data_IF_499179596084
#
_entry.id   IF_499179596084
#
_cell.length_a   1.000
_cell.length_b   1.000
_cell.length_c   1.000
_cell.angle_alpha   90.00
_cell.angle_beta   90.00
_cell.angle_gamma   90.00
#
_symmetry.space_group_name_H-M   'P 1'
#
loop_
_entity.id
_entity.type
_entity.pdbx_description
1 polymer ?
#
# COMPACT_ATOMS: atom_id res chain seq x y z
N UNK A 1 -10.78 9.27 20.94
CA UNK A 1 -10.40 10.33 21.36
C UNK A 1 -11.15 11.65 21.12
N UNK A 2 -11.99 11.93 21.80
CA UNK A 2 -13.00 13.29 21.11
C UNK A 2 -12.12 14.50 21.67
N UNK A 3 -11.17 14.51 21.50
CA UNK A 3 -10.20 16.04 21.65
C UNK A 3 -9.45 16.09 20.73
N UNK A 4 -9.75 15.49 19.22
CA UNK A 4 -8.63 15.64 18.10
C UNK A 4 -7.21 15.67 17.92
N UNK A 5 -6.98 14.63 18.85
CA UNK A 5 -5.41 14.18 18.89
C UNK A 5 -5.78 12.59 18.51
N UNK A 6 -4.86 12.54 17.62
CA UNK A 6 -4.49 11.35 16.94
C UNK A 6 -3.57 11.04 17.52
N UNK A 7 -3.69 9.45 17.97
CA UNK A 7 -2.89 8.56 18.61
C UNK A 7 -2.21 7.98 17.54
N UNK A 8 -0.96 8.17 17.36
CA UNK A 8 -0.12 7.61 16.15
C UNK A 8 0.37 6.17 16.82
N UNK A 9 0.10 4.86 16.45
CA UNK A 9 0.22 3.94 17.05
C UNK A 9 1.75 3.72 16.29
N UNK A 10 2.66 3.10 17.00
CA UNK A 10 3.97 3.18 16.94
C UNK A 10 4.38 2.47 15.97
N UNK A 11 3.79 1.62 14.79
CA UNK A 11 3.79 0.56 13.56
C UNK A 11 3.85 1.80 12.21
N UNK A 12 4.18 2.51 12.16
CA UNK A 12 4.25 3.42 11.04
C UNK A 12 5.33 5.01 11.19
N UNK A 13 6.26 4.73 12.20
CA UNK A 13 7.14 5.33 12.41
C UNK A 13 8.79 5.20 11.31
N UNK A 14 8.43 4.45 9.91
CA UNK A 14 9.56 4.12 9.46
C UNK A 14 9.43 4.98 8.05
N UNK A 15 10.65 6.26 8.41
CA UNK A 15 10.40 6.71 7.60
C UNK A 15 9.45 8.54 6.94
N UNK A 16 9.07 8.16 7.50
CA UNK A 16 7.73 9.58 7.42
C UNK A 16 8.89 10.51 7.46
N UNK A 17 9.03 10.75 8.95
CA UNK A 17 10.19 12.04 9.45
C UNK A 17 11.47 11.93 8.14
N UNK A 18 12.00 11.14 8.22
CA UNK A 18 13.06 11.13 7.17
C UNK A 18 12.37 11.23 5.99
N UNK A 19 11.18 11.07 4.67
CA UNK A 19 11.20 11.31 3.76
C UNK A 19 10.49 12.93 4.01
N UNK A 20 10.07 13.36 4.77
CA UNK A 20 9.27 14.86 5.31
C UNK A 20 11.04 15.53 5.14
N UNK A 21 11.74 15.21 5.87
CA UNK A 21 13.08 15.85 5.94
C UNK A 21 13.57 16.39 4.61
N UNK A 22 13.33 14.98 3.91
CA UNK A 22 14.26 14.72 2.52
C UNK A 22 13.27 15.55 1.86
N UNK A 23 12.00 16.01 1.55
CA UNK A 23 10.83 16.77 0.94
C UNK A 23 11.76 18.24 0.81
N UNK A 24 11.45 18.36 2.35
CA UNK A 24 12.27 19.43 2.51
C UNK A 24 13.56 19.78 2.77
N UNK A 25 14.39 19.16 2.13
CA UNK A 25 16.06 19.62 2.04
C UNK A 25 15.79 19.72 0.30
N UNK A 26 14.93 18.78 -0.58
CA UNK A 26 15.19 19.30 -1.57
C UNK A 26 13.96 20.30 -1.92
N UNK A 27 13.46 20.76 -1.38
CA UNK A 27 12.43 21.83 -1.59
C UNK A 27 13.30 23.53 -1.17
N UNK A 28 14.35 23.22 -0.62
CA UNK A 28 15.21 24.81 0.28
C UNK A 28 16.28 24.49 -1.22
N UNK A 29 16.86 23.11 -1.60
CA UNK A 29 18.03 23.03 -2.69
C UNK A 29 17.30 23.59 -4.15
N UNK A 30 15.64 23.30 -4.14
CA UNK A 30 14.89 24.14 -5.32
C UNK A 30 14.94 25.43 -4.86
N UNK A 31 14.81 25.88 -4.33
CA UNK A 31 14.51 27.63 -4.34
C UNK A 31 15.63 28.12 -4.17
N UNK A 32 16.63 27.67 -3.58
CA UNK A 32 17.75 28.05 -4.20
C UNK A 32 18.32 28.04 -5.42
N UNK A 33 18.09 26.92 -6.22
CA UNK A 33 18.09 26.82 -8.03
C UNK A 33 17.60 27.82 -8.46
N UNK A 34 16.10 28.18 -8.08
CA UNK A 34 15.49 29.05 -8.83
C UNK A 34 15.71 30.77 -9.21
N UNK A 35 16.70 31.30 -8.03
CA UNK A 35 17.43 32.13 -8.22
C UNK A 35 18.06 32.31 -9.25
N UNK A 36 19.00 31.29 -9.60
CA UNK A 36 19.62 31.13 -11.02
C UNK A 36 19.34 30.95 -12.63
N UNK A 37 18.47 30.13 -12.50
CA UNK A 37 18.28 29.89 -14.03
C UNK A 37 16.91 30.18 -14.54
N UNK A 38 16.88 31.13 -15.89
CA UNK A 38 15.61 31.55 -16.98
C UNK A 38 16.48 30.52 -18.12
N UNK A 39 16.27 29.30 -18.00
CA UNK A 39 16.25 29.38 -19.47
C UNK A 39 15.16 27.69 -20.04
N UNK A 40 14.48 28.19 -21.11
CA UNK A 40 13.45 27.31 -21.59
C UNK A 40 14.06 25.59 -22.00
N UNK A 41 13.44 24.53 -21.70
CA UNK A 41 13.05 23.80 -22.81
C UNK A 41 12.65 22.82 -22.35
N UNK A 42 11.52 21.78 -22.70
CA UNK A 42 10.82 20.55 -22.34
C UNK A 42 9.55 20.66 -21.94
N UNK A 43 8.13 20.41 -22.76
CA UNK A 43 7.14 19.71 -22.37
C UNK A 43 6.79 20.69 -21.05
N UNK A 44 6.89 21.63 -20.55
CA UNK A 44 6.50 22.44 -18.98
C UNK A 44 4.95 21.94 -18.27
N UNK A 45 4.80 21.09 -17.82
CA UNK A 45 3.73 21.54 -16.97
C UNK A 45 3.34 23.06 -16.52
N UNK A 46 2.65 23.56 -17.10
CA UNK A 46 1.76 24.83 -17.34
C UNK A 46 1.26 24.59 -15.91
N UNK A 47 1.71 25.14 -14.80
CA UNK A 47 0.83 25.18 -13.86
C UNK A 47 0.35 26.95 -12.98
N UNK A 48 -0.72 27.40 -13.03
CA UNK A 48 -1.06 28.87 -12.93
C UNK A 48 -0.34 28.86 -10.93
N UNK A 49 0.11 30.35 -11.21
CA UNK A 49 0.69 30.47 -10.16
C UNK A 49 -0.01 30.79 -9.19
N UNK A 50 -1.73 30.97 -9.19
CA UNK A 50 -2.20 31.32 -8.27
C UNK A 50 -2.39 30.11 -7.42
N UNK A 51 -2.26 28.99 -7.98
CA UNK A 51 -2.36 27.50 -7.71
C UNK A 51 -1.38 26.61 -6.60
N UNK A 52 -0.29 27.65 -6.68
CA UNK A 52 0.72 27.20 -5.61
C UNK A 52 0.86 28.04 -4.79
N UNK A 53 0.01 29.22 -4.52
CA UNK A 53 -0.12 29.74 -3.63
C UNK A 53 -1.20 29.37 -2.48
N UNK A 54 -2.03 28.85 -3.69
CA UNK A 54 -3.66 27.79 -2.59
C UNK A 54 -3.15 26.91 -2.24
N UNK A 55 -2.13 26.17 -2.73
CA UNK A 55 -1.80 24.78 -2.92
C UNK A 55 -0.73 23.85 -2.51
N UNK A 56 0.34 24.40 -1.53
CA UNK A 56 1.74 24.70 -1.26
C UNK A 56 2.23 23.13 -1.38
N UNK A 57 1.17 22.28 -1.33
CA UNK A 57 1.62 20.65 -1.50
C UNK A 57 1.73 20.58 -3.17
N UNK A 58 0.86 20.91 -4.00
CA UNK A 58 1.11 20.52 -5.15
C UNK A 58 2.32 21.39 -5.77
N UNK A 59 2.90 22.66 -5.07
CA UNK A 59 4.13 22.34 -5.90
C UNK A 59 5.35 21.67 -5.26
N UNK A 60 5.46 21.15 -4.28
CA UNK A 60 6.41 20.17 -3.42
C UNK A 60 6.34 18.96 -4.60
N UNK A 61 4.93 18.49 -5.05
CA UNK A 61 4.48 17.57 -6.23
C UNK A 61 5.19 17.56 -7.03
N UNK A 62 5.18 18.85 -7.89
CA UNK A 62 6.18 19.38 -9.32
C UNK A 62 7.04 19.68 -8.75
N UNK A 63 7.89 20.11 -8.37
CA UNK A 63 9.45 20.20 -7.82
C UNK A 63 9.72 18.64 -8.01
N UNK A 64 9.28 17.85 -7.28
CA UNK A 64 9.18 16.65 -6.88
C UNK A 64 9.51 15.41 -8.26
N UNK A 65 8.85 15.86 -9.34
CA UNK A 65 8.02 14.95 -10.57
C UNK A 65 9.44 16.10 -10.99
N UNK A 66 9.92 17.36 -11.66
CA UNK A 66 10.87 17.68 -12.08
C UNK A 66 12.72 17.17 -11.87
N UNK A 67 12.82 17.25 -10.36
CA UNK A 67 13.95 16.36 -9.78
C UNK A 67 14.27 15.25 -10.04
N UNK A 68 12.96 14.62 -9.66
CA UNK A 68 13.30 12.84 -10.54
C UNK A 68 13.24 12.64 -12.32
N UNK A 69 12.64 13.69 -12.81
CA UNK A 69 12.34 13.79 -14.03
C UNK A 69 14.65 13.21 -14.53
N UNK A 70 15.10 14.03 -14.17
CA UNK A 70 16.47 14.24 -14.19
C UNK A 70 17.51 12.71 -14.03
N UNK A 71 16.50 11.96 -13.41
CA UNK A 71 17.08 10.48 -12.73
C UNK A 71 17.22 9.50 -13.72
N UNK A 72 16.54 9.48 -15.02
CA UNK A 72 15.97 9.00 -16.06
C UNK A 72 14.68 7.80 -15.45
N UNK A 73 13.98 8.23 -14.38
CA UNK A 73 12.91 7.11 -14.25
C UNK A 73 11.76 7.37 -15.03
N UNK A 74 10.96 6.13 -15.01
CA UNK A 74 9.64 6.56 -15.89
C UNK A 74 8.37 6.84 -14.85
N UNK A 75 8.50 8.51 -15.23
CA UNK A 75 7.12 9.39 -14.37
C UNK A 75 6.31 9.53 -15.13
N UNK A 76 6.16 8.39 -16.65
CA UNK A 76 4.70 8.15 -16.71
C UNK A 76 3.30 8.16 -15.92
N UNK A 77 3.52 7.27 -15.04
CA UNK A 77 1.94 7.79 -14.15
C UNK A 77 1.80 8.73 -13.23
N UNK A 78 3.39 9.06 -13.03
CA UNK A 78 3.16 10.89 -11.84
C UNK A 78 2.77 11.56 -12.73
N UNK A 79 3.76 11.81 -14.08
CA UNK A 79 3.28 13.16 -15.17
C UNK A 79 1.51 12.82 -15.26
N UNK A 80 0.85 11.81 -15.62
CA UNK A 80 -0.28 11.76 -15.99
C UNK A 80 -1.35 11.80 -14.80
N UNK A 81 -1.30 11.91 -13.46
CA UNK A 81 -1.80 12.02 -12.21
C UNK A 81 -1.45 13.66 -12.10
N UNK A 82 -0.66 14.27 -12.21
CA UNK A 82 -0.51 16.02 -11.90
C UNK A 82 -0.86 16.54 -12.90
N UNK A 83 -1.22 16.16 -14.34
CA UNK A 83 -1.98 16.59 -15.52
C UNK A 83 -3.25 16.79 -15.15
N UNK A 84 -3.97 15.70 -14.92
CA UNK A 84 -4.93 15.04 -14.14
C UNK A 84 -5.68 16.24 -13.58
N UNK A 85 -4.72 16.43 -12.43
CA UNK A 85 -4.85 17.23 -11.14
C UNK A 85 -5.12 18.46 -11.82
N UNK A 86 -3.72 18.85 -12.08
CA UNK A 86 -4.36 20.34 -13.02
C UNK A 86 -5.46 20.90 -13.73
N UNK A 87 -5.91 19.94 -14.45
CA UNK A 87 -6.75 20.66 -15.35
C UNK A 87 -7.69 19.89 -15.01
N UNK A 88 -8.20 19.47 -13.66
CA UNK A 88 -9.55 19.69 -12.93
C UNK A 88 -9.02 20.95 -11.90
N UNK A 89 -8.39 21.83 -11.47
CA UNK A 89 -8.31 22.82 -10.80
C UNK A 89 -8.23 24.09 -11.89
N UNK A 90 -7.63 24.18 -12.80
CA UNK A 90 -8.09 25.21 -14.00
C UNK A 90 -9.06 24.79 -14.35
N UNK A 91 -9.88 24.09 -14.94
CA UNK A 91 -11.66 24.16 -15.43
C UNK A 91 -12.49 24.76 -15.01
N UNK A 92 -12.94 25.70 -15.89
CA UNK A 92 -14.31 26.06 -15.21
C UNK A 92 -15.78 25.39 -15.00
N UNK A 93 -15.19 23.96 -15.78
CA UNK A 93 -16.39 23.05 -16.06
C UNK A 93 -17.11 22.66 -15.02
N UNK A 94 -17.94 22.21 -14.47
CA UNK A 94 -18.81 21.82 -13.85
C UNK A 94 -18.46 20.12 -13.49
N UNK A 95 -17.57 19.72 -12.82
CA UNK A 95 -17.16 18.79 -12.25
C UNK A 95 -15.49 18.24 -12.89
N UNK A 96 -14.91 17.68 -11.69
CA UNK A 96 -13.54 17.05 -12.00
C UNK A 96 -13.54 15.89 -13.25
N UNK A 97 -12.41 15.58 -14.02
CA UNK A 97 -12.63 14.40 -15.08
C UNK A 97 -11.50 13.86 -14.99
N UNK A 98 -11.26 12.31 -14.55
CA UNK A 98 -10.23 11.53 -13.86
C UNK A 98 -10.10 10.61 -15.77
N UNK A 99 -8.38 10.88 -15.68
CA UNK A 99 -8.10 10.26 -16.87
C UNK A 99 -7.92 8.22 -16.22
N UNK A 100 -8.52 7.50 -17.08
CA UNK A 100 -7.99 6.15 -16.88
C UNK A 100 -7.55 5.50 -16.27
N UNK A 101 -6.16 5.53 -16.33
CA UNK A 101 -5.08 5.39 -15.06
C UNK A 101 -4.94 5.75 -13.91
N UNK A 102 -5.52 7.14 -13.61
CA UNK A 102 -6.11 7.52 -12.71
C UNK A 102 -7.15 6.87 -11.91
N UNK A 103 -8.17 6.64 -12.78
CA UNK A 103 -9.39 5.72 -12.50
C UNK A 103 -9.10 5.00 -11.58
N UNK A 104 -8.14 3.54 -12.13
CA UNK A 104 -7.81 2.38 -12.11
C UNK A 104 -6.78 2.77 -10.46
N UNK A 105 -6.11 3.65 -10.59
CA UNK A 105 -5.16 3.94 -9.68
C UNK A 105 -6.40 4.31 -7.97
N UNK A 106 -7.01 4.76 -8.16
CA UNK A 106 -8.13 5.72 -7.33
C UNK A 106 -8.91 4.60 -6.76
N UNK A 107 -9.59 3.55 -7.61
CA UNK A 107 -10.26 2.38 -7.26
C UNK A 107 -9.43 1.37 -6.19
N UNK A 108 -8.36 0.95 -6.67
CA UNK A 108 -7.39 0.11 -6.11
C UNK A 108 -6.79 1.07 -4.75
N UNK A 109 -6.61 2.33 -4.38
CA UNK A 109 -6.41 3.18 -3.07
C UNK A 109 -7.80 2.97 -2.44
N UNK A 110 -8.67 2.96 -3.04
CA UNK A 110 -10.37 2.73 -2.12
C UNK A 110 -10.32 1.27 -1.82
N UNK A 111 -10.18 0.54 -2.49
CA UNK A 111 -10.05 -0.79 -1.66
C UNK A 111 -9.25 -1.07 -1.17
N UNK A 112 -8.05 -1.02 -1.20
CA UNK A 112 -6.46 -1.22 -0.54
C UNK A 112 -6.99 -0.81 1.12
N UNK A 113 -6.73 0.46 0.69
CA UNK A 113 -6.71 1.28 2.11
C UNK A 113 -7.96 2.14 2.75
N UNK A 114 -9.19 1.65 2.52
CA UNK A 114 -9.98 1.82 2.78
C UNK A 114 -11.03 2.75 2.19
N UNK A 115 -12.03 3.37 3.03
CA UNK A 115 -13.06 4.86 2.97
C UNK A 115 -12.12 5.90 4.00
N UNK A 116 -11.41 5.17 4.91
CA UNK A 116 -11.00 6.52 5.51
C UNK A 116 -9.21 6.94 5.02
N UNK A 117 -8.70 6.09 4.57
CA UNK A 117 -7.61 6.37 3.82
C UNK A 117 -7.49 6.93 3.49
N UNK A 118 -8.64 6.56 1.96
CA UNK A 118 -8.95 7.02 0.80
C UNK A 118 -9.46 8.46 1.12
N UNK A 119 -10.79 8.77 2.38
CA UNK A 119 -11.06 10.68 2.32
C UNK A 119 -9.54 10.99 2.57
N UNK A 120 -9.09 10.76 3.83
CA UNK A 120 -8.10 11.48 3.93
C UNK A 120 -6.75 12.03 2.96
N UNK A 121 -6.61 11.04 2.26
CA UNK A 121 -5.70 11.58 1.05
C UNK A 121 -6.95 12.61 -0.09
N UNK A 122 -8.10 12.20 -0.40
CA UNK A 122 -8.81 12.88 -0.75
C UNK A 122 -9.16 14.46 -0.37
N UNK A 123 -9.25 14.60 1.40
CA UNK A 123 -9.35 16.10 1.37
C UNK A 123 -7.94 16.62 1.65
N UNK A 124 -6.93 15.76 1.28
CA UNK A 124 -5.33 16.73 1.78
C UNK A 124 -5.07 17.16 0.41
N UNK A 125 -5.37 16.32 -0.90
CA UNK A 125 -5.10 16.58 -2.24
C UNK A 125 -5.95 17.03 -3.03
N UNK A 126 -5.98 18.37 -2.81
CA UNK A 126 -7.77 18.56 -3.46
C UNK A 126 -7.30 18.34 -5.45
N UNK A 127 -8.39 17.48 -6.04
CA UNK A 127 -8.49 17.12 -7.53
C UNK A 127 -8.29 16.45 -7.72
N UNK A 128 -7.01 15.39 -6.75
CA UNK A 128 -6.62 14.65 -7.13
C UNK A 128 -7.06 12.88 -7.36
N UNK A 129 -8.28 13.26 -5.86
CA UNK A 129 -9.10 11.85 -5.87
C UNK A 129 -10.46 12.50 -6.46
N UNK A 130 -11.55 11.56 -6.92
CA UNK A 130 -12.83 11.53 -6.80
C UNK A 130 -13.25 11.56 -5.82
N UNK A 131 -14.74 11.96 -5.65
CA UNK A 131 -15.68 11.76 -4.68
C UNK A 131 -16.15 10.24 -4.19
N UNK A 132 -16.33 9.64 -3.18
CA UNK A 132 -16.90 8.70 -2.90
C UNK A 132 -18.02 7.75 -3.90
N UNK A 133 -18.55 8.97 -3.72
CA UNK A 133 -20.08 8.06 -4.67
C UNK A 133 -19.58 7.99 -6.21
N UNK A 134 -18.66 8.70 -6.68
CA UNK A 134 -17.79 8.71 -8.02
C UNK A 134 -17.21 7.29 -8.32
N UNK A 135 -16.49 7.12 -6.76
CA UNK A 135 -15.91 5.66 -6.56
C UNK A 135 -16.29 4.36 -6.70
N UNK A 136 -18.10 4.41 -6.06
CA UNK A 136 -18.51 3.27 -6.08
C UNK A 136 -19.24 3.42 -7.53
N UNK A 137 -19.33 4.25 -8.46
CA UNK A 137 -19.90 4.21 -9.47
C UNK A 137 -19.31 4.26 -10.96
N UNK A 138 -17.50 3.27 -9.87
CA UNK A 138 -16.24 2.90 -10.89
C UNK A 138 -16.44 1.76 -10.34
N UNK A 139 -16.17 1.31 -9.30
CA UNK A 139 -16.19 -0.41 -8.66
C UNK A 139 -17.64 -0.82 -9.77
N UNK A 140 -18.79 0.08 -9.58
CA UNK A 140 -20.02 -0.69 -10.32
C UNK A 140 -20.01 -1.04 -11.70
N UNK A 141 -19.09 0.16 -12.35
CA UNK A 141 -18.93 0.10 -13.65
C UNK A 141 -17.93 -1.03 -14.33
N UNK A 142 -16.84 -0.99 -13.09
CA UNK A 142 -15.97 -2.27 -13.25
C UNK A 142 -16.29 -3.70 -12.72
N UNK A 143 -17.44 -4.08 -12.69
CA UNK A 143 -18.12 -5.22 -12.08
C UNK A 143 -17.80 -6.04 -13.28
N UNK A 144 -16.36 -6.47 -13.20
CA UNK A 144 -15.73 -7.96 -13.10
C UNK A 144 -15.94 -9.05 -12.95
N UNK A 145 -16.94 -9.88 -12.86
CA UNK A 145 -16.82 -11.10 -12.40
C UNK A 145 -15.61 -11.84 -11.98
N UNK A 146 -14.79 -11.33 -13.10
CA UNK A 146 -13.43 -12.56 -12.77
C UNK A 146 -12.25 -11.27 -11.91
N UNK A 147 -12.04 -10.41 -11.19
CA UNK A 147 -11.30 -9.31 -10.57
C UNK A 147 -11.89 -9.86 -8.94
N UNK A 148 -10.57 -10.70 -8.77
CA UNK A 148 -10.01 -11.13 -7.27
C UNK A 148 -9.45 -9.95 -6.53
N UNK A 149 -9.41 -9.76 -5.60
CA UNK A 149 -8.68 -8.71 -4.53
C UNK A 149 -8.02 -9.80 -3.84
N UNK A 150 -6.78 -10.24 -3.50
CA UNK A 150 -5.50 -10.54 -2.57
C UNK A 150 -4.71 -9.61 -2.21
N UNK A 151 -5.55 -9.94 -0.31
CA UNK A 151 -4.18 -9.36 0.68
C UNK A 151 -3.60 -10.04 1.40
N UNK A 152 -2.35 -9.77 1.90
CA UNK A 152 -1.82 -10.31 2.88
C UNK A 152 -1.40 -9.67 4.10
N UNK A 153 -1.65 -9.91 5.29
CA UNK A 153 -1.58 -9.48 6.43
C UNK A 153 -1.65 -10.19 7.75
N UNK A 154 -0.79 -9.65 8.32
CA UNK A 154 -0.23 -10.36 9.80
C UNK A 154 -0.58 -9.74 11.17
N UNK A 155 -1.56 -10.78 11.60
CA UNK A 155 -2.31 -10.60 13.06
C UNK A 155 -1.90 -11.26 13.87
N UNK A 156 -1.99 -10.41 15.48
CA UNK A 156 -1.77 -10.77 16.63
C UNK A 156 -2.61 -12.10 17.16
N UNK A 157 -1.91 -13.17 17.52
CA UNK A 157 -2.52 -14.21 17.97
C UNK A 157 -2.29 -14.77 19.71
N UNK A 158 -3.00 -15.55 20.16
CA UNK A 158 -2.93 -16.26 21.84
C UNK A 158 -1.77 -17.25 20.91
N UNK A 159 -0.69 -17.27 21.66
CA UNK A 159 0.14 -18.38 21.24
C UNK A 159 -0.15 -19.79 21.87
N UNK A 160 -0.61 -20.52 21.36
CA UNK A 160 -1.25 -21.85 21.27
C UNK A 160 -0.47 -23.02 20.21
N UNK A 161 -0.18 -23.97 20.98
CA UNK A 161 0.01 -25.27 19.93
C UNK A 161 -0.20 -26.10 20.34
N UNK A 162 -1.31 -26.67 19.31
CA UNK A 162 -1.43 -27.48 19.26
C UNK A 162 -1.64 -28.60 18.19
N UNK A 163 -1.29 -30.16 18.59
CA UNK A 163 -1.16 -31.53 17.67
C UNK A 163 -2.49 -31.78 16.93
N UNK A 164 -1.75 -31.67 15.96
CA UNK A 164 -2.61 -32.38 14.71
C UNK A 164 -2.63 -33.93 14.54
N UNK A 165 -3.13 -34.65 15.14
CA UNK A 165 -3.19 -36.12 14.66
C UNK A 165 -3.22 -36.94 13.06
N UNK A 166 -4.23 -36.16 12.37
CA UNK A 166 -4.31 -36.09 11.15
C UNK A 166 -2.82 -35.94 9.95
N UNK A 167 -1.87 -34.88 10.65
CA UNK A 167 -1.00 -34.54 9.79
C UNK A 167 0.27 -34.97 10.21
N UNK A 168 0.15 -35.32 11.74
CA UNK A 168 1.15 -35.77 12.53
C UNK A 168 2.35 -34.53 12.89
N UNK A 169 1.62 -33.74 13.39
CA UNK A 169 2.59 -32.37 12.93
C UNK A 169 2.00 -30.88 14.26
N UNK A 170 2.92 -30.50 14.27
CA UNK A 170 2.61 -29.37 15.29
C UNK A 170 2.13 -27.86 14.75
N UNK A 171 0.75 -27.76 15.36
CA UNK A 171 0.10 -26.26 14.57
C UNK A 171 0.45 -25.50 15.70
N UNK A 172 0.79 -23.92 15.25
CA UNK A 172 1.04 -22.61 16.63
C UNK A 172 2.56 -22.62 16.68
N UNK A 173 3.15 -23.01 16.00
CA UNK A 173 4.94 -22.45 15.72
C UNK A 173 4.94 -21.80 14.77
N UNK A 174 6.19 -20.47 14.94
CA UNK A 174 6.37 -20.09 14.01
C UNK A 174 7.35 -20.44 12.99
N UNK A 175 6.47 -20.71 11.24
CA UNK A 175 6.75 -21.82 10.23
C UNK A 175 8.47 -21.07 10.01
N UNK A 176 9.42 -21.85 9.59
CA UNK A 176 10.10 -21.63 9.15
C UNK A 176 10.36 -20.98 7.36
N UNK A 177 11.10 -20.11 6.77
CA UNK A 177 10.60 -19.86 5.56
C UNK A 177 11.74 -19.81 4.61
N UNK A 178 10.95 -20.89 3.06
CA UNK A 178 12.13 -21.07 2.07
C UNK A 178 12.90 -19.41 1.30
N UNK A 179 13.81 -19.93 0.64
CA UNK A 179 14.67 -18.79 -0.08
C UNK A 179 13.36 -18.04 -0.22
N UNK A 180 12.54 -17.89 -1.04
CA UNK A 180 11.03 -16.87 -1.75
C UNK A 180 10.32 -16.11 -0.21
N UNK A 181 10.75 -16.99 1.06
CA UNK A 181 10.01 -16.12 1.37
C UNK A 181 8.44 -16.69 2.49
N UNK A 182 8.30 -18.03 1.49
CA UNK A 182 7.25 -19.19 1.51
C UNK A 182 7.24 -19.33 2.69
N UNK A 183 6.35 -20.02 3.46
CA UNK A 183 6.21 -20.82 4.80
C UNK A 183 6.79 -22.54 4.17
N UNK A 184 7.48 -23.43 4.52
CA UNK A 184 7.83 -24.55 3.99
C UNK A 184 6.85 -25.10 5.31
N UNK A 185 6.17 -26.07 4.42
CA UNK A 185 5.14 -27.39 4.95
C UNK A 185 5.32 -27.93 5.35
N UNK A 186 4.79 -28.60 6.73
CA UNK A 186 5.05 -30.03 6.89
C UNK A 186 6.61 -29.95 8.10
N UNK A 187 6.91 -28.25 8.07
CA UNK A 187 8.38 -28.74 8.72
C UNK A 187 8.46 -29.12 10.13
N UNK A 188 7.29 -29.53 10.65
CA UNK A 188 7.11 -30.02 12.05
C UNK A 188 6.92 -31.42 12.03
N UNK A 189 6.44 -31.72 10.87
CA UNK A 189 6.35 -33.45 10.75
C UNK A 189 6.97 -34.17 11.23
N UNK A 190 6.85 -35.25 12.29
CA UNK A 190 7.66 -36.40 12.38
C UNK A 190 6.89 -37.76 13.33
N UNK A 191 7.52 -38.87 12.96
CA UNK A 191 6.67 -40.31 13.67
C UNK A 191 8.14 -40.38 15.27
N UNK A 192 8.75 -38.96 15.52
CA UNK A 192 9.32 -39.60 16.73
C UNK A 192 9.19 -38.80 17.80
N UNK A 193 8.91 -39.49 18.86
CA UNK A 193 8.43 -38.80 19.85
C UNK A 193 9.25 -37.92 20.66
N UNK A 194 10.42 -38.10 21.13
CA UNK A 194 11.71 -37.29 20.97
C UNK A 194 11.73 -36.22 20.33
N UNK A 195 11.61 -36.56 18.94
CA UNK A 195 11.47 -35.14 18.27
C UNK A 195 10.51 -33.89 18.66
N UNK A 196 9.47 -34.67 18.77
CA UNK A 196 8.25 -33.55 19.14
C UNK A 196 8.49 -33.08 20.62
N UNK A 197 8.89 -33.81 21.52
CA UNK A 197 9.28 -33.19 22.50
C UNK A 197 10.39 -31.94 22.68
N UNK A 198 11.82 -32.20 21.74
CA UNK A 198 12.40 -30.84 21.45
C UNK A 198 11.54 -29.71 21.18
N UNK A 199 10.91 -30.01 19.85
CA UNK A 199 10.24 -28.93 19.41
C UNK A 199 9.56 -28.45 19.91
N UNK A 200 8.74 -29.15 21.47
CA UNK A 200 7.73 -27.92 22.06
C UNK A 200 8.55 -27.35 23.05
N UNK A 201 9.49 -27.83 23.42
CA UNK A 201 10.60 -27.27 24.10
C UNK A 201 11.66 -25.61 23.31
N UNK A 202 11.65 -26.00 22.42
CA UNK A 202 12.74 -25.11 21.71
C UNK A 202 12.43 -24.24 20.81
N UNK A 203 10.75 -24.45 19.90
CA UNK A 203 10.93 -23.96 18.79
C UNK A 203 9.38 -22.67 19.41
N UNK A 204 10.11 -21.41 19.51
CA UNK A 204 8.70 -20.22 19.50
C UNK A 204 7.59 -20.76 18.98
N UNK A 205 6.86 -20.55 20.01
CA UNK A 205 5.23 -20.70 19.87
C UNK A 205 5.37 -19.33 19.13
N UNK A 206 4.47 -19.36 17.97
CA UNK A 206 3.81 -17.68 16.75
C UNK A 206 3.23 -17.11 17.81
N UNK A 207 3.37 -15.67 17.93
CA UNK A 207 2.56 -14.75 18.60
C UNK A 207 1.72 -14.10 17.32
N UNK A 208 1.86 -13.89 16.35
CA UNK A 208 1.56 -13.46 14.85
C UNK A 208 1.04 -14.56 13.98
N UNK A 209 -0.10 -14.10 13.27
CA UNK A 209 -0.75 -15.34 12.08
C UNK A 209 -0.71 -14.06 11.07
N UNK A 210 0.34 -14.87 9.99
CA UNK A 210 0.29 -14.19 8.66
C UNK A 210 -1.24 -14.81 7.85
N UNK A 211 -1.56 -13.84 7.28
CA UNK A 211 -3.29 -14.44 6.40
C UNK A 211 -3.12 -14.30 4.95
N UNK A 212 -3.40 -14.89 4.31
CA UNK A 212 -3.77 -14.21 2.98
C UNK A 212 -5.28 -14.48 3.10
N UNK A 213 -5.45 -13.33 2.38
CA UNK A 213 -7.41 -13.25 1.86
C UNK A 213 -7.43 -12.81 0.78
N UNK A 214 -8.54 -13.59 0.45
CA UNK A 214 -9.44 -13.13 -0.68
C UNK A 214 -10.68 -12.91 -1.10
N UNK A 215 -11.01 -11.69 -1.88
CA UNK A 215 -12.13 -11.35 -1.78
C UNK A 215 -12.38 -10.93 -3.03
N UNK A 216 -13.75 -11.57 -3.77
CA UNK A 216 -13.90 -11.21 -5.09
C UNK A 216 -14.06 -9.26 -5.15
N UNK A 217 -14.12 -8.74 -5.88
CA UNK A 217 -14.34 -7.34 -6.44
C UNK A 217 -16.09 -7.09 -7.05
N UNK A 218 -16.30 -8.56 -7.49
CA UNK A 218 -17.86 -8.54 -8.30
C UNK A 218 -18.58 -8.36 -6.83
N UNK A 219 -20.02 -7.40 -7.01
CA UNK A 219 -21.12 -6.84 -6.42
C UNK A 219 -21.88 -8.53 -6.86
N UNK A 220 -21.99 -8.98 -7.68
CA UNK A 220 -22.14 -10.18 -8.31
C UNK A 220 -22.43 -11.32 -6.90
N UNK A 221 -21.17 -11.56 -6.38
CA UNK A 221 -20.90 -12.58 -5.61
C UNK A 221 -21.12 -12.26 -4.30
N UNK A 222 -22.30 -13.12 -3.61
CA UNK A 222 -22.56 -12.56 -2.45
C UNK A 222 -21.47 -13.75 -1.00
N UNK A 223 -20.41 -13.68 -2.01
CA UNK A 223 -19.22 -14.94 -1.62
C UNK A 223 -17.94 -13.89 -0.37
N UNK A 224 -18.38 -14.49 1.08
CA UNK A 224 -17.97 -13.44 2.36
C UNK A 224 -15.87 -14.14 1.56
N UNK A 225 -15.15 -12.53 2.03
CA UNK A 225 -14.12 -13.15 2.04
C UNK A 225 -13.39 -14.06 2.51
N UNK A 226 -12.41 -15.21 2.05
CA UNK A 226 -11.63 -16.23 2.83
C UNK A 226 -10.38 -16.56 2.78
N UNK A 227 -10.44 -16.93 4.25
CA UNK A 227 -8.22 -17.66 4.11
C UNK A 227 -8.25 -18.24 3.52
N UNK A 228 -7.45 -18.37 2.37
CA UNK A 228 -6.80 -19.33 1.17
C UNK A 228 -5.68 -20.29 2.09
N UNK A 229 -4.48 -19.05 2.82
CA UNK A 229 -3.58 -19.90 3.55
C UNK A 229 -3.41 -18.66 4.75
N UNK A 230 -2.80 -19.39 5.83
CA UNK A 230 -2.37 -18.92 6.78
C UNK A 230 -1.36 -19.42 8.06
N UNK A 231 -0.47 -18.93 8.17
CA UNK A 231 0.76 -19.42 9.10
C UNK A 231 1.23 -18.30 10.10
N UNK A 232 1.83 -19.30 11.59
CA UNK A 232 2.34 -19.02 12.37
C UNK A 232 3.61 -18.08 11.69
N UNK A 233 4.14 -16.93 12.18
CA UNK A 233 5.33 -16.34 11.73
C UNK A 233 5.70 -15.36 13.42
N UNK A 234 7.18 -15.09 13.40
CA UNK A 234 8.06 -14.09 14.21
C UNK A 234 7.82 -13.07 13.64
N UNK A 235 7.62 -12.46 12.38
CA UNK A 235 7.43 -10.94 11.95
C UNK A 235 8.94 -10.79 11.90
N UNK A 236 10.31 -11.60 11.15
CA UNK A 236 11.32 -11.60 10.92
C UNK A 236 11.67 -11.59 9.77
N UNK A 237 10.55 -11.50 8.92
CA UNK A 237 10.69 -11.50 7.50
C UNK A 237 11.24 -10.02 6.72
N UNK A 238 11.94 -9.87 5.65
CA UNK A 238 12.60 -9.05 5.22
C UNK A 238 11.53 -8.06 4.03
N UNK A 239 12.09 -6.95 3.38
CA UNK A 239 11.07 -6.92 2.65
C UNK A 239 11.08 -7.34 1.25
N UNK A 240 12.45 -8.31 1.31
CA UNK A 240 12.73 -8.72 -0.10
C UNK A 240 11.99 -10.04 -0.19
N UNK A 241 12.15 -10.57 1.38
CA UNK A 241 10.92 -12.37 1.49
C UNK A 241 9.16 -11.63 1.19
N UNK A 242 8.68 -10.62 1.28
CA UNK A 242 7.55 -10.50 1.02
C UNK A 242 7.24 -10.10 -0.41
N UNK A 243 8.26 -9.32 -1.01
CA UNK A 243 8.21 -9.03 -2.49
C UNK A 243 8.69 -10.71 -3.39
N UNK A 244 9.54 -11.28 -3.08
CA UNK A 244 9.44 -12.48 -3.62
C UNK A 244 8.09 -13.44 -3.26
N UNK A 245 7.68 -13.57 -2.35
CA UNK A 245 6.29 -14.23 -2.03
C UNK A 245 5.03 -13.98 -2.63
N UNK A 246 4.85 -12.02 -3.10
CA UNK A 246 3.98 -12.19 -3.82
C UNK A 246 4.19 -12.13 -5.11
N UNK A 247 5.32 -11.98 -5.69
CA UNK A 247 5.64 -12.70 -7.43
C UNK A 247 5.75 -14.19 -7.76
N UNK A 248 5.47 -14.99 -6.29
CA UNK A 248 5.44 -16.02 -6.07
C UNK A 248 3.67 -17.32 -6.27
N UNK A 249 2.90 -16.16 -5.42
CA UNK A 249 1.74 -16.32 -5.08
C UNK A 249 0.49 -15.57 -5.76
N UNK A 250 0.85 -14.23 -6.94
CA UNK A 250 0.16 -13.28 -7.40
C UNK A 250 1.13 -13.49 -8.45
#
# INVERSE_FOLDING_TARGET
LNDGRFILKKGLVYNVEKFLKILRTLNQEYLTSLDHHSSNNSSDLIVPEYLFKKFPFMQTLIVYSKLIADCKYDLTFLNIILNNMIRNLVTEETGFRYDTIVRQFVTSLYILGGRTAYEFVRLNIPALLPSVQIIQTYIAASDNPEAWFVAEDATAVVPKVTYDTKSNTFIGFSLPLDSNGLPIQNSYSTDSFTRLEEWYSDIKRATLLNAYLIQPLSSSFHISPYIFAAYGTDNKSESADVISRWYKIY
#
